data_IF_054204481993
#
_entry.id   IF_054204481993
#
_cell.length_a   1.000
_cell.length_b   1.000
_cell.length_c   1.000
_cell.angle_alpha   90.00
_cell.angle_beta   90.00
_cell.angle_gamma   90.00
#
_symmetry.space_group_name_H-M   'P 1'
#
loop_
_entity.id
_entity.type
_entity.pdbx_description
1 polymer ?
#
# COMPACT_ATOMS: atom_id res chain seq x y z
N UNK A 1 13.45 7.77 -26.96
CA UNK A 1 13.26 8.04 -27.54
C UNK A 1 12.76 8.50 -28.69
N UNK A 2 12.64 8.28 -28.80
CA UNK A 2 12.60 8.70 -29.07
C UNK A 2 11.15 8.85 -29.70
N UNK A 3 12.12 7.90 -30.89
CA UNK A 3 10.71 8.94 -31.83
C UNK A 3 9.88 9.77 -30.96
N UNK A 4 9.82 11.03 -31.69
CA UNK A 4 8.64 11.73 -30.97
C UNK A 4 7.63 11.74 -29.96
N UNK A 5 7.03 10.57 -30.76
CA UNK A 5 5.84 9.81 -30.28
C UNK A 5 6.24 9.02 -28.97
N UNK A 6 7.36 8.15 -29.00
CA UNK A 6 7.56 7.43 -28.08
C UNK A 6 8.47 8.35 -27.07
N UNK A 7 9.01 9.27 -26.93
CA UNK A 7 10.03 10.46 -26.52
C UNK A 7 8.18 11.08 -25.86
N UNK A 8 7.71 11.56 -26.07
CA UNK A 8 6.42 11.80 -25.60
C UNK A 8 5.49 11.25 -25.04
N UNK A 9 5.28 10.00 -25.40
CA UNK A 9 4.36 8.81 -24.93
C UNK A 9 5.31 8.96 -23.28
N UNK A 10 6.49 8.28 -23.10
CA UNK A 10 6.98 7.92 -22.08
C UNK A 10 7.24 9.19 -21.49
N UNK A 11 7.42 10.30 -21.53
CA UNK A 11 7.70 11.64 -21.06
C UNK A 11 6.55 11.75 -20.23
N UNK A 12 5.52 12.40 -20.94
CA UNK A 12 4.17 12.64 -20.60
C UNK A 12 3.08 11.74 -19.84
N UNK A 13 2.88 10.13 -20.25
CA UNK A 13 1.98 9.19 -19.79
C UNK A 13 2.65 8.80 -18.66
N UNK A 14 4.57 8.75 -18.48
CA UNK A 14 4.65 7.98 -17.51
C UNK A 14 4.55 8.89 -15.83
N UNK A 15 4.05 8.04 -15.52
CA UNK A 15 3.51 8.61 -13.74
C UNK A 15 4.16 7.51 -12.72
N UNK A 16 5.41 8.52 -12.27
CA UNK A 16 6.43 7.02 -11.10
C UNK A 16 5.83 7.18 -9.88
N UNK A 17 5.85 5.80 -9.68
CA UNK A 17 5.57 6.05 -7.97
C UNK A 17 6.06 7.00 -7.26
N UNK A 18 7.41 7.56 -7.63
CA UNK A 18 7.61 8.98 -6.55
C UNK A 18 6.88 10.25 -6.62
N UNK A 19 6.29 10.08 -7.73
CA UNK A 19 5.37 11.19 -8.35
C UNK A 19 4.34 10.62 -7.26
N UNK A 20 3.44 9.71 -7.49
CA UNK A 20 2.78 9.47 -6.76
C UNK A 20 2.72 9.58 -5.11
N UNK A 21 3.92 9.11 -4.75
CA UNK A 21 3.92 9.42 -2.74
C UNK A 21 4.01 10.95 -3.02
N UNK A 22 4.71 11.87 -4.10
CA UNK A 22 4.81 13.09 -3.53
C UNK A 22 3.62 13.77 -3.94
N UNK A 23 2.65 13.58 -4.79
CA UNK A 23 1.10 13.86 -4.87
C UNK A 23 0.28 13.26 -3.95
N UNK A 24 0.28 12.99 -3.07
CA UNK A 24 -0.22 12.27 -1.83
C UNK A 24 -1.40 11.24 -2.15
N UNK A 25 -1.37 10.40 -3.17
CA UNK A 25 -1.93 9.20 -4.13
C UNK A 25 -1.25 8.18 -3.35
N UNK A 26 -0.06 7.90 -3.68
CA UNK A 26 0.30 6.63 -2.20
C UNK A 26 0.99 7.13 -1.35
N UNK A 27 1.17 6.65 -0.26
CA UNK A 27 1.64 6.52 1.53
C UNK A 27 2.96 5.64 1.41
N UNK A 28 4.34 5.91 1.49
CA UNK A 28 5.07 5.37 1.47
C UNK A 28 5.38 4.68 3.36
N UNK A 29 5.58 3.23 3.12
CA UNK A 29 5.24 2.97 4.50
C UNK A 29 6.71 2.61 4.73
N UNK A 30 7.98 2.98 3.99
CA UNK A 30 8.81 2.60 4.33
C UNK A 30 9.76 3.53 5.29
N UNK A 31 8.72 4.67 5.72
CA UNK A 31 9.45 5.72 6.54
C UNK A 31 9.29 5.50 7.94
N UNK A 32 9.60 6.46 8.96
CA UNK A 32 9.49 6.34 10.24
C UNK A 32 9.47 5.23 11.23
N UNK A 33 8.41 4.93 11.78
CA UNK A 33 8.44 4.02 12.52
C UNK A 33 7.46 2.93 12.26
N UNK A 34 7.43 2.84 10.59
CA UNK A 34 6.36 2.04 9.72
C UNK A 34 7.95 0.94 9.28
N UNK A 35 8.66 1.28 8.62
CA UNK A 35 9.63 1.15 7.97
C UNK A 35 10.13 -0.05 8.62
N UNK A 36 10.55 -0.33 9.85
CA UNK A 36 10.69 -1.53 10.58
C UNK A 36 9.61 -2.55 10.27
N UNK A 37 8.46 -2.51 10.56
CA UNK A 37 7.05 -3.13 10.51
C UNK A 37 7.42 -3.73 9.02
N UNK A 38 7.13 -2.45 8.29
CA UNK A 38 7.49 -3.17 6.65
C UNK A 38 8.17 -4.00 6.15
N UNK A 39 9.51 -4.08 6.79
CA UNK A 39 10.28 -5.09 6.62
C UNK A 39 10.69 -6.28 7.22
N UNK A 40 10.19 -6.28 8.30
CA UNK A 40 9.63 -7.83 9.55
C UNK A 40 8.77 -8.60 7.89
N UNK A 41 8.14 -8.16 7.52
CA UNK A 41 7.14 -8.52 6.61
C UNK A 41 7.81 -8.94 5.50
N UNK A 42 8.26 -8.12 4.68
CA UNK A 42 8.99 -8.15 3.30
C UNK A 42 10.24 -7.26 2.83
N UNK A 43 10.80 -7.97 1.92
CA UNK A 43 12.02 -7.16 2.13
C UNK A 43 12.42 -6.43 0.76
N UNK A 44 10.66 -6.33 0.22
CA UNK A 44 10.63 -5.01 -0.89
C UNK A 44 9.70 -3.83 -0.39
N UNK A 45 9.97 -2.42 -0.79
CA UNK A 45 9.11 -1.57 -0.73
C UNK A 45 7.86 -1.63 -0.22
N UNK A 46 7.45 -1.24 0.40
CA UNK A 46 5.60 -1.16 0.58
C UNK A 46 5.30 0.52 0.40
N UNK A 47 4.35 0.61 -0.13
CA UNK A 47 3.30 1.58 -0.22
C UNK A 47 2.15 0.95 -0.05
N UNK A 48 1.14 2.59 0.23
CA UNK A 48 -0.21 1.64 -0.20
C UNK A 48 -1.15 2.79 -0.30
N UNK A 49 -2.49 3.08 -1.24
CA UNK A 49 -3.05 3.84 -1.57
C UNK A 49 -3.72 5.22 -0.59
N UNK A 50 -3.49 6.07 -0.44
CA UNK A 50 -4.43 6.95 0.10
C UNK A 50 -5.55 6.12 0.61
N UNK A 51 -6.47 5.96 0.11
CA UNK A 51 -7.70 5.43 0.55
C UNK A 51 -7.73 4.24 1.67
N UNK A 52 -6.36 3.64 1.40
CA UNK A 52 -6.24 2.57 2.51
C UNK A 52 -5.60 3.26 3.42
N UNK A 53 -4.63 4.08 3.16
CA UNK A 53 -4.08 5.21 4.72
C UNK A 53 -4.99 5.49 5.45
N UNK A 54 -6.29 6.65 4.73
CA UNK A 54 -7.42 6.58 5.30
C UNK A 54 -8.10 5.93 6.18
N UNK A 55 -8.18 4.70 5.93
CA UNK A 55 -9.07 3.41 6.74
C UNK A 55 -7.73 3.63 8.00
N UNK A 56 -6.89 3.10 7.85
CA UNK A 56 -5.85 3.38 8.96
C UNK A 56 -5.78 4.65 9.36
N UNK A 57 -5.86 5.64 9.63
CA UNK A 57 -6.28 7.15 9.77
C UNK A 57 -7.32 7.26 10.80
N UNK A 58 -8.15 6.93 10.21
CA UNK A 58 -9.96 7.29 11.35
C UNK A 58 -9.48 5.61 11.95
N UNK A 59 -8.71 4.58 12.08
CA UNK A 59 -8.92 4.31 13.38
C UNK A 59 -7.81 4.19 14.17
N UNK A 60 -6.79 5.40 13.88
CA UNK A 60 -6.11 5.78 14.71
C UNK A 60 -6.20 6.90 15.64
N UNK A 61 -7.22 7.79 15.00
CA UNK A 61 -8.30 8.83 15.44
C UNK A 61 -9.29 8.57 16.02
N UNK A 62 -9.60 7.59 16.19
CA UNK A 62 -11.01 7.09 16.97
C UNK A 62 -10.84 7.08 18.37
N UNK A 63 -10.90 7.79 19.48
CA UNK A 63 -10.97 7.67 20.97
C UNK A 63 -11.53 6.55 21.38
N UNK A 64 -12.10 5.69 20.79
CA UNK A 64 -12.43 4.66 21.63
C UNK A 64 -11.68 3.59 21.46
N UNK A 65 -10.78 3.70 20.93
CA UNK A 65 -10.05 2.28 20.42
C UNK A 65 -8.71 3.01 20.65
N UNK A 66 -7.08 1.94 20.69
CA UNK A 66 -6.10 2.00 21.49
C UNK A 66 -5.11 1.56 20.18
N UNK A 67 -5.64 2.26 19.03
CA UNK A 67 -4.64 2.18 17.37
C UNK A 67 -3.86 2.20 17.25
N UNK A 68 -2.35 2.34 16.65
CA UNK A 68 -1.56 3.07 16.10
C UNK A 68 -1.42 2.06 14.93
N UNK A 69 -0.40 3.31 13.89
CA UNK A 69 -0.13 2.94 12.66
C UNK A 69 0.44 1.16 12.88
N UNK A 70 1.73 1.27 13.15
CA UNK A 70 2.80 0.68 13.39
C UNK A 70 1.43 -1.37 14.01
N UNK A 71 0.83 -1.06 14.47
CA UNK A 71 0.50 -1.93 14.67
C UNK A 71 -0.86 -2.64 13.73
N UNK A 72 -1.82 -1.07 13.49
CA UNK A 72 -2.74 -1.60 12.35
C UNK A 72 -1.77 -2.01 10.79
N UNK A 73 -0.63 -1.54 10.49
CA UNK A 73 0.28 -2.28 9.56
C UNK A 73 0.61 -3.98 9.52
N UNK A 74 1.15 -4.14 11.27
CA UNK A 74 1.35 -5.06 11.08
C UNK A 74 -0.01 -6.11 10.77
N UNK A 75 -1.06 -5.61 11.16
CA UNK A 75 -1.81 -7.07 11.17
C UNK A 75 -2.14 -6.65 9.55
N UNK A 76 -2.51 -5.77 8.64
CA UNK A 76 -2.48 -5.78 7.56
C UNK A 76 -1.72 -6.86 6.84
N UNK A 77 -0.30 -6.44 7.30
CA UNK A 77 0.95 -7.64 6.53
C UNK A 77 0.63 -8.81 6.67
N UNK A 78 0.19 -8.89 7.95
CA UNK A 78 0.18 -10.24 8.27
C UNK A 78 -0.98 -10.89 7.82
N UNK A 79 -2.36 -10.71 7.14
CA UNK A 79 -3.04 -11.34 6.93
C UNK A 79 -2.81 -11.55 5.32
N UNK A 80 -2.27 -10.24 4.50
CA UNK A 80 -1.78 -10.01 3.42
C UNK A 80 -1.11 -11.70 2.97
N UNK A 81 -0.74 -12.46 3.66
CA UNK A 81 0.15 -14.11 3.73
C UNK A 81 -0.70 -14.98 4.01
N UNK A 82 -2.39 -14.62 3.97
CA UNK A 82 -3.19 -15.75 4.44
C UNK A 82 -4.21 -15.32 3.14
N UNK A 83 -4.28 -14.66 2.74
CA UNK A 83 -5.26 -14.22 1.24
C UNK A 83 -5.10 -15.16 0.14
N UNK A 84 -6.31 -14.82 -1.10
CA UNK A 84 -6.19 -15.69 -2.11
C UNK A 84 -4.97 -15.07 -3.18
N UNK A 85 -4.74 -15.67 -3.64
CA UNK A 85 -4.02 -15.41 -4.75
C UNK A 85 -5.37 -14.72 -6.08
N UNK A 86 -5.22 -13.59 -6.96
CA UNK A 86 -6.05 -13.80 -7.76
C UNK A 86 -5.05 -13.92 -9.45
N UNK A 87 -3.30 -13.43 -9.24
CA UNK A 87 -3.07 -13.74 -10.55
C UNK A 87 -1.20 -14.35 -9.78
N UNK A 88 -0.42 -14.16 -10.46
CA UNK A 88 0.85 -14.28 -9.93
C UNK A 88 1.81 -13.04 -8.92
N UNK A 89 1.12 -12.12 -8.87
CA UNK A 89 1.81 -11.03 -8.31
C UNK A 89 0.73 -9.92 -7.13
N UNK A 90 -0.59 -10.81 -7.71
CA UNK A 90 -1.73 -10.28 -6.45
C UNK A 90 -2.49 -10.73 -5.55
N UNK A 91 -2.93 -10.47 -4.53
CA UNK A 91 -3.66 -11.31 -3.38
C UNK A 91 -4.24 -10.66 -2.81
N UNK A 92 -5.52 -11.05 -2.74
CA UNK A 92 -7.01 -10.33 -1.92
C UNK A 92 -7.16 -10.90 -0.83
N UNK A 93 -7.34 -10.06 0.29
CA UNK A 93 -7.28 -10.81 1.37
C UNK A 93 -7.87 -9.77 2.44
N UNK A 94 -8.18 -10.43 3.66
CA UNK A 94 -9.29 -9.34 4.36
C UNK A 94 -8.45 -9.26 6.08
N UNK A 95 -8.56 -8.25 6.25
CA UNK A 95 -7.85 -7.46 7.33
C UNK A 95 -9.19 -7.21 8.80
N UNK A 96 -8.72 -7.27 9.94
CA UNK A 96 -9.57 -6.57 10.69
C UNK A 96 -9.03 -5.19 11.54
N UNK A 97 -9.49 -3.98 10.88
CA UNK A 97 -9.18 -2.99 11.63
C UNK A 97 -10.27 -1.94 12.20
N UNK A 98 -10.26 -2.36 13.76
CA UNK A 98 -11.55 -1.76 14.18
C UNK A 98 -11.32 -0.21 14.50
N UNK A 99 -12.04 0.33 14.86
CA UNK A 99 -12.42 2.02 14.97
C UNK A 99 -12.95 2.78 13.48
N UNK A 100 -13.11 1.96 12.73
CA UNK A 100 -13.38 2.64 11.08
C UNK A 100 -15.21 2.63 10.93
N UNK A 101 -15.43 2.37 11.62
CA UNK A 101 -16.78 2.27 11.73
C UNK A 101 -17.72 1.44 12.00
N UNK A 102 -18.44 0.98 11.64
CA UNK A 102 -19.27 -0.32 12.08
C UNK A 102 -18.77 -1.79 11.33
N UNK A 103 -18.61 -1.69 10.53
CA UNK A 103 -17.52 -2.77 10.01
C UNK A 103 -16.43 -2.40 10.32
N UNK A 104 -15.88 -3.79 10.58
CA UNK A 104 -14.19 -3.86 11.07
C UNK A 104 -13.37 -5.04 9.86
N UNK A 105 -14.35 -5.38 9.48
CA UNK A 105 -13.82 -6.85 8.58
C UNK A 105 -13.36 -5.79 6.69
N UNK A 106 -12.10 -5.43 6.32
CA UNK A 106 -11.69 -4.67 5.14
C UNK A 106 -11.54 -6.02 4.43
N UNK A 107 -11.79 -5.95 3.11
CA UNK A 107 -10.97 -6.37 1.84
C UNK A 107 -10.01 -5.50 1.54
N UNK A 108 -8.75 -5.92 1.13
CA UNK A 108 -7.70 -5.53 0.74
C UNK A 108 -6.91 -5.73 -0.17
N UNK A 109 -5.94 -5.55 -0.82
CA UNK A 109 -5.66 -6.22 -2.62
C UNK A 109 -3.85 -5.91 -2.18
N UNK A 110 -3.12 -6.87 -2.69
CA UNK A 110 -1.41 -6.46 -2.06
C UNK A 110 -0.92 -7.03 -3.69
N UNK A 111 -0.32 -6.01 -4.26
CA UNK A 111 0.28 -6.48 -5.76
C UNK A 111 1.96 -6.11 -6.09
N UNK A 112 2.14 -7.17 -6.19
CA UNK A 112 3.89 -7.14 -6.34
C UNK A 112 4.03 -6.81 -7.64
N UNK A 113 4.80 -5.36 -8.03
CA UNK A 113 5.03 -5.08 -9.19
C UNK A 113 5.96 -4.05 -9.88
N UNK A 114 6.53 -3.83 -10.50
CA UNK A 114 7.98 -3.21 -11.01
C UNK A 114 8.13 -1.64 -10.34
N UNK A 115 9.04 -1.27 -9.56
CA UNK A 115 9.01 0.42 -8.89
C UNK A 115 9.44 1.26 -10.36
N UNK A 116 9.74 2.32 -10.28
CA UNK A 116 10.30 3.09 -11.18
C UNK A 116 11.95 2.71 -11.79
N UNK A 117 12.83 1.86 -11.05
CA UNK A 117 13.59 1.27 -11.41
C UNK A 117 13.77 0.21 -11.97
N UNK A 118 12.35 -0.93 -11.89
CA UNK A 118 11.97 -1.95 -12.61
C UNK A 118 12.31 -2.95 -11.45
N UNK A 119 12.72 -2.57 -10.18
CA UNK A 119 12.60 -3.33 -9.09
C UNK A 119 11.63 -3.39 -8.19
N UNK A 120 11.40 -4.85 -7.33
CA UNK A 120 10.41 -5.32 -6.84
C UNK A 120 9.36 -4.37 -5.84
N UNK A 121 8.22 -3.57 -5.88
CA UNK A 121 7.61 -3.05 -4.68
C UNK A 121 6.67 -3.64 -4.32
N UNK A 122 5.91 -3.41 -3.70
CA UNK A 122 4.60 -3.64 -2.76
C UNK A 122 3.41 -2.90 -2.74
N UNK A 123 2.45 -2.42 -3.01
CA UNK A 123 1.20 -1.62 -2.98
C UNK A 123 -0.08 -2.31 -2.64
N UNK A 124 -0.08 -1.53 -1.63
CA UNK A 124 -1.48 -2.27 -0.94
C UNK A 124 -2.74 -1.56 -1.34
N UNK A 125 -3.48 -1.45 -2.07
CA UNK A 125 -5.24 -0.68 -2.36
C UNK A 125 -5.93 -1.78 -2.24
N UNK A 126 -6.97 -0.61 -2.14
CA UNK A 126 -8.82 -1.24 -1.91
C UNK A 126 -8.73 -1.72 -3.66
N UNK A 127 -9.83 -3.05 -2.61
CA UNK A 127 -10.08 -4.19 -4.46
C UNK A 127 -11.08 -2.90 -5.14
#
# INVERSE_FOLDING_TARGET
MSTLESIFGDVISRYTRQQAIEDGFLVDLMRNDLGPVSLQHYKYPVACTIGVFELMKKAVENPSWCNDYPSILHDILTMSKHGRMLDRSTVLFEVIITGTGRKHTHTLKLTVGPGDDMEPVITITLP
#
